data_IF_847922333971
#
_entry.id   IF_847922333971
#
_cell.length_a   1.000
_cell.length_b   1.000
_cell.length_c   1.000
_cell.angle_alpha   90.00
_cell.angle_beta   90.00
_cell.angle_gamma   90.00
#
_symmetry.space_group_name_H-M   'P 1'
#
loop_
_entity.id
_entity.type
_entity.pdbx_description
1 polymer ?
#
# COMPACT_ATOMS: atom_id res chain seq x y z
N UNK A 1 -85.92 -14.27 -20.11
CA UNK A 1 -85.80 -15.39 -19.60
C UNK A 1 -84.69 -15.72 -19.05
N UNK A 2 -84.40 -16.02 -17.58
CA UNK A 2 -82.66 -16.49 -16.99
C UNK A 2 -81.55 -15.26 -17.22
N UNK A 3 -80.46 -15.58 -16.17
CA UNK A 3 -80.55 -14.93 -15.49
C UNK A 3 -79.14 -13.88 -14.66
N UNK A 4 -78.85 -13.04 -14.39
CA UNK A 4 -77.41 -12.46 -14.14
C UNK A 4 -76.81 -13.46 -12.76
N UNK A 5 -75.24 -13.51 -13.23
CA UNK A 5 -74.19 -14.29 -12.20
C UNK A 5 -73.66 -13.29 -11.63
N UNK A 6 -73.65 -12.96 -10.39
CA UNK A 6 -72.55 -12.06 -9.85
C UNK A 6 -71.34 -12.91 -9.62
N UNK A 7 -70.21 -12.56 -9.97
CA UNK A 7 -68.81 -12.79 -9.60
C UNK A 7 -68.16 -11.84 -8.38
N UNK A 8 -68.00 -12.50 -7.05
CA UNK A 8 -67.41 -11.02 -6.25
C UNK A 8 -65.73 -12.04 -6.47
N UNK A 9 -65.14 -10.59 -6.48
CA UNK A 9 -63.46 -10.74 -6.45
C UNK A 9 -63.33 -10.87 -5.44
N UNK A 10 -62.48 -12.62 -5.23
CA UNK A 10 -61.58 -12.97 -3.86
C UNK A 10 -60.38 -12.45 -4.11
N UNK A 11 -59.80 -10.64 -3.15
CA UNK A 11 -58.48 -10.64 -3.51
C UNK A 11 -57.97 -11.72 -2.82
N UNK A 12 -56.73 -12.23 -3.88
CA UNK A 12 -55.48 -13.57 -2.91
C UNK A 12 -54.59 -12.57 -2.86
N UNK A 13 -54.28 -12.38 -1.61
CA UNK A 13 -53.14 -11.69 -0.32
C UNK A 13 -51.83 -12.37 -1.32
N UNK A 14 -50.92 -12.23 -1.99
CA UNK A 14 -49.61 -12.70 -2.60
C UNK A 14 -48.56 -12.46 -1.33
N UNK A 15 -48.31 -13.56 -0.55
CA UNK A 15 -47.21 -13.12 0.83
C UNK A 15 -45.93 -13.17 -0.06
N UNK A 16 -45.14 -12.22 0.17
CA UNK A 16 -43.88 -11.54 -0.77
C UNK A 16 -42.85 -12.39 0.16
N UNK A 17 -42.16 -13.22 -0.45
CA UNK A 17 -40.49 -14.05 0.57
C UNK A 17 -39.83 -12.57 1.50
N UNK A 18 -39.36 -13.04 2.54
CA UNK A 18 -38.51 -12.22 3.51
C UNK A 18 -37.62 -11.59 2.80
N UNK A 19 -37.24 -10.26 2.56
CA UNK A 19 -35.76 -9.76 1.88
C UNK A 19 -34.58 -10.44 2.76
N UNK A 20 -33.50 -11.00 1.86
CA UNK A 20 -31.98 -11.60 2.18
C UNK A 20 -31.90 -10.90 3.59
N UNK A 21 -31.50 -11.53 4.39
CA UNK A 21 -30.44 -10.62 5.94
C UNK A 21 -29.37 -10.13 5.33
N UNK A 22 -29.13 -9.35 5.72
CA UNK A 22 -27.61 -8.45 6.01
C UNK A 22 -26.45 -9.44 6.35
N UNK A 23 -25.45 -9.33 5.48
CA UNK A 23 -24.41 -9.45 5.79
C UNK A 23 -23.76 -10.12 7.32
N UNK A 24 -22.96 -10.92 7.78
CA UNK A 24 -22.59 -11.28 8.84
C UNK A 24 -21.65 -10.08 9.58
N UNK A 25 -21.75 -9.23 10.60
CA UNK A 25 -21.07 -8.26 10.89
C UNK A 25 -19.77 -9.30 12.45
N UNK A 26 -18.60 -9.10 11.51
CA UNK A 26 -17.60 -9.66 12.44
C UNK A 26 -17.70 -8.93 14.05
N UNK A 27 -18.11 -9.56 15.25
CA UNK A 27 -17.93 -9.16 16.79
C UNK A 27 -16.32 -9.64 16.44
N UNK A 28 -15.31 -9.07 17.04
CA UNK A 28 -14.57 -9.28 17.87
C UNK A 28 -14.29 -9.94 18.95
N UNK A 29 -14.83 -11.35 19.71
CA UNK A 29 -14.64 -11.23 20.70
C UNK A 29 -13.19 -12.29 21.27
N UNK A 30 -12.41 -11.55 22.35
CA UNK A 30 -11.12 -12.15 22.41
C UNK A 30 -11.39 -11.89 24.42
N UNK A 31 -11.19 -13.10 24.85
CA UNK A 31 -10.95 -13.10 25.68
C UNK A 31 -9.31 -12.99 26.36
N UNK A 32 -8.97 -11.52 27.21
CA UNK A 32 -7.93 -11.57 27.75
C UNK A 32 -7.72 -13.25 28.59
N UNK A 33 -6.58 -13.86 29.06
CA UNK A 33 -5.82 -14.60 30.01
C UNK A 33 -5.35 -14.40 31.13
N UNK A 34 -5.88 -13.64 31.96
CA UNK A 34 -5.11 -13.37 32.77
C UNK A 34 -4.85 -11.43 34.00
N UNK A 35 -6.22 -11.45 34.30
CA UNK A 35 -6.08 -11.00 35.21
C UNK A 35 -7.52 -10.96 36.18
N UNK A 36 -6.80 -11.60 37.69
CA UNK A 36 -7.53 -11.63 39.09
C UNK A 36 -7.18 -10.35 39.53
N UNK A 37 -8.83 -9.73 39.40
CA UNK A 37 -8.84 -8.88 40.48
C UNK A 37 -10.30 -8.41 40.87
N UNK A 38 -10.78 -8.58 42.24
CA UNK A 38 -11.53 -8.20 42.34
C UNK A 38 -12.54 -7.60 42.18
N UNK A 39 -14.07 -7.72 41.90
CA UNK A 39 -14.88 -6.59 41.91
C UNK A 39 -16.19 -6.67 40.68
N UNK A 40 -17.47 -6.99 41.24
CA UNK A 40 -18.54 -7.55 41.04
C UNK A 40 -18.95 -6.47 40.46
N UNK A 41 -19.48 -6.33 39.28
CA UNK A 41 -21.09 -5.65 39.09
C UNK A 41 -21.32 -6.07 37.87
N UNK A 42 -23.35 -6.37 38.05
CA UNK A 42 -23.86 -7.48 36.95
C UNK A 42 -23.98 -6.59 34.98
N UNK A 43 -24.09 -7.40 34.42
CA UNK A 43 -24.53 -7.02 32.83
C UNK A 43 -26.13 -6.47 32.99
N UNK A 44 -26.24 -5.94 31.82
CA UNK A 44 -27.00 -4.75 31.78
C UNK A 44 -27.61 -5.00 30.13
N UNK A 45 -28.09 -5.71 29.53
CA UNK A 45 -28.62 -5.71 28.24
C UNK A 45 -29.62 -4.25 27.84
N UNK A 46 -29.02 -3.70 26.49
CA UNK A 46 -30.20 -2.25 26.05
C UNK A 46 -30.75 -2.98 24.79
N UNK A 47 -31.64 -2.94 24.44
CA UNK A 47 -32.31 -2.43 23.43
C UNK A 47 -32.50 -1.53 23.23
N UNK A 48 -32.24 -1.01 21.88
CA UNK A 48 -32.83 0.14 21.29
C UNK A 48 -34.02 0.08 20.37
N UNK A 49 -35.45 -0.03 21.58
CA UNK A 49 -36.67 0.37 20.49
C UNK A 49 -36.98 1.95 19.59
N UNK A 50 -36.89 2.05 17.98
CA UNK A 50 -36.99 3.72 17.69
C UNK A 50 -38.00 4.56 18.38
N UNK A 51 -37.35 5.97 18.30
CA UNK A 51 -38.30 7.58 18.55
C UNK A 51 -37.48 8.34 17.94
N UNK A 52 -37.91 9.05 17.09
CA UNK A 52 -37.43 10.33 16.47
C UNK A 52 -36.77 10.94 17.57
N UNK A 53 -35.86 11.68 17.66
CA UNK A 53 -34.92 12.74 18.38
C UNK A 53 -33.86 12.71 17.98
N UNK A 54 -33.21 14.33 17.85
CA UNK A 54 -31.92 14.63 17.54
C UNK A 54 -30.76 14.71 18.79
N UNK A 55 -29.87 14.12 18.78
CA UNK A 55 -29.04 14.13 20.09
C UNK A 55 -28.38 15.79 19.67
N UNK A 56 -28.73 16.54 21.07
CA UNK A 56 -27.99 18.01 20.93
C UNK A 56 -26.93 17.40 21.67
N UNK A 57 -25.88 17.78 21.46
CA UNK A 57 -24.65 17.67 22.37
C UNK A 57 -24.17 19.33 22.74
N UNK A 58 -24.76 18.67 24.17
CA UNK A 58 -24.15 19.62 25.02
C UNK A 58 -23.11 19.05 25.79
N UNK A 59 -21.44 19.00 25.65
CA UNK A 59 -20.73 18.52 26.25
C UNK A 59 -19.29 19.59 26.45
N UNK A 60 -19.48 20.17 27.30
CA UNK A 60 -18.44 21.54 27.33
C UNK A 60 -17.38 20.95 27.71
N UNK A 61 -16.40 20.27 26.76
CA UNK A 61 -14.90 19.61 27.07
C UNK A 61 -13.84 20.99 26.99
N UNK A 62 -13.69 21.61 28.08
CA UNK A 62 -12.44 22.01 28.33
C UNK A 62 -11.27 21.08 28.40
N UNK A 63 -10.40 20.92 27.19
CA UNK A 63 -9.67 21.18 26.66
C UNK A 63 -8.28 22.20 27.32
N UNK A 64 -8.35 21.38 28.51
CA UNK A 64 -6.54 22.47 28.64
C UNK A 64 -5.03 22.32 28.07
N UNK A 65 -5.23 22.54 26.98
CA UNK A 65 -4.30 23.14 25.81
C UNK A 65 -2.88 23.33 27.12
N UNK A 66 -2.05 22.88 27.42
CA UNK A 66 -0.74 23.38 28.06
C UNK A 66 0.28 23.28 27.06
N UNK A 67 0.69 24.40 26.31
CA UNK A 67 2.05 24.59 25.69
C UNK A 67 3.32 24.34 26.30
N UNK A 68 4.36 23.80 25.75
CA UNK A 68 5.53 23.52 26.40
C UNK A 68 6.43 24.49 25.75
N UNK A 69 6.91 24.95 25.93
CA UNK A 69 7.59 26.31 25.61
C UNK A 69 9.48 25.32 24.39
N UNK A 70 9.21 25.73 23.55
CA UNK A 70 10.43 25.45 22.79
C UNK A 70 12.02 26.25 23.17
N UNK A 71 12.68 25.09 23.93
CA UNK A 71 14.08 25.99 24.28
C UNK A 71 14.74 26.17 23.10
N UNK A 72 15.08 27.46 23.17
CA UNK A 72 15.94 28.66 22.11
C UNK A 72 17.35 27.88 22.99
N UNK A 73 18.22 28.07 21.98
CA UNK A 73 19.83 27.64 21.73
C UNK A 73 20.62 29.06 21.94
N UNK A 74 21.30 29.47 22.59
CA UNK A 74 22.25 30.69 22.81
C UNK A 74 22.89 30.65 21.52
N UNK A 75 22.60 31.97 21.20
CA UNK A 75 23.75 32.83 19.96
C UNK A 75 24.23 33.90 20.96
N UNK A 76 25.60 33.28 19.59
CA UNK A 76 26.75 34.30 20.22
C UNK A 76 27.89 34.22 20.59
N UNK A 77 28.93 33.97 19.54
CA UNK A 77 29.90 35.15 19.31
C UNK A 77 30.85 35.07 17.72
N UNK A 78 30.30 35.79 16.98
CA UNK A 78 31.72 35.94 16.22
C UNK A 78 32.60 37.13 16.58
N UNK A 79 34.02 36.93 16.29
CA UNK A 79 34.88 38.02 15.43
C UNK A 79 35.78 37.52 15.18
N UNK A 80 36.77 37.95 13.98
CA UNK A 80 37.80 37.94 13.39
C UNK A 80 38.77 37.24 12.48
N UNK A 81 38.99 37.14 11.44
CA UNK A 81 39.64 36.70 10.77
C UNK A 81 41.49 37.65 10.65
N UNK A 82 42.37 37.06 10.37
CA UNK A 82 43.52 37.59 9.68
C UNK A 82 44.63 37.37 11.20
N UNK A 83 45.44 37.14 11.14
CA UNK A 83 46.81 37.22 11.51
C UNK A 83 47.92 36.40 11.02
N UNK A 84 48.69 36.37 10.55
CA UNK A 84 50.03 36.13 10.06
C UNK A 84 50.88 35.79 11.71
N UNK A 85 51.12 34.94 11.69
CA UNK A 85 52.05 34.90 13.10
C UNK A 85 53.18 34.14 12.57
N UNK A 86 54.73 35.07 12.13
CA UNK A 86 55.98 35.35 11.92
C UNK A 86 56.39 34.47 13.57
N UNK A 87 57.19 33.70 13.52
CA UNK A 87 58.17 33.70 14.25
C UNK A 87 59.50 32.66 14.04
N UNK A 88 60.92 32.92 14.19
CA UNK A 88 62.27 33.22 13.29
C UNK A 88 63.36 32.11 13.22
N UNK A 89 63.31 32.08 12.36
CA UNK A 89 64.58 31.28 11.80
C UNK A 89 65.55 30.66 13.01
N UNK A 90 65.33 28.83 12.71
CA UNK A 90 66.69 28.35 13.20
C UNK A 90 66.84 27.48 11.85
N UNK A 91 68.53 27.74 11.61
CA UNK A 91 69.22 27.30 11.01
C UNK A 91 69.76 25.75 11.61
N UNK A 92 69.54 24.75 10.14
CA UNK A 92 70.98 23.94 9.60
C UNK A 92 70.32 22.58 9.38
N UNK A 93 71.02 22.73 8.21
CA UNK A 93 71.74 21.45 7.80
C UNK A 93 71.25 20.44 6.30
N UNK A 94 72.02 20.86 5.32
CA UNK A 94 71.72 20.06 3.69
C UNK A 94 71.32 18.76 3.85
N UNK A 95 70.78 17.71 3.07
CA UNK A 95 71.09 16.74 2.50
C UNK A 95 70.29 16.44 0.79
N UNK A 96 71.09 16.21 0.03
CA UNK A 96 70.37 16.22 -1.56
C UNK A 96 69.61 14.42 -1.15
N UNK A 97 68.34 14.44 -1.57
CA UNK A 97 67.55 13.71 -2.14
C UNK A 97 67.22 13.77 -3.82
N UNK A 98 67.76 13.09 -4.84
CA UNK A 98 67.55 12.95 -6.26
C UNK A 98 66.62 12.87 -6.45
N UNK A 99 65.79 14.07 -7.42
CA UNK A 99 64.44 13.37 -8.19
C UNK A 99 64.84 12.00 -9.06
N UNK A 100 63.84 11.28 -8.71
CA UNK A 100 63.84 10.17 -9.77
C UNK A 100 62.42 10.50 -10.45
N UNK A 101 62.52 10.83 -12.14
CA UNK A 101 61.93 11.20 -12.51
C UNK A 101 61.19 9.74 -12.92
N UNK A 102 60.00 9.10 -12.77
CA UNK A 102 59.43 7.81 -12.97
C UNK A 102 58.19 8.58 -13.70
N UNK A 103 58.82 7.82 -15.52
CA UNK A 103 57.57 8.01 -15.93
C UNK A 103 57.19 6.93 -16.46
N UNK A 104 55.90 7.00 -15.56
CA UNK A 104 54.27 5.78 -15.94
C UNK A 104 53.58 6.15 -16.97
N UNK A 105 53.86 5.86 -18.24
CA UNK A 105 52.70 5.95 -18.72
C UNK A 105 51.30 5.47 -18.38
N UNK A 106 50.27 6.35 -18.36
CA UNK A 106 48.96 6.14 -18.03
C UNK A 106 48.32 5.77 -19.43
N UNK A 107 48.13 4.34 -19.90
CA UNK A 107 47.31 3.79 -20.09
C UNK A 107 45.90 3.83 -19.92
N UNK A 108 45.09 5.39 -20.52
CA UNK A 108 44.00 5.41 -20.32
C UNK A 108 42.91 4.08 -20.80
N UNK A 109 42.41 3.44 -20.20
CA UNK A 109 41.04 2.29 -20.04
C UNK A 109 39.92 3.37 -20.57
N UNK A 110 39.47 3.12 -21.52
CA UNK A 110 38.04 3.59 -21.43
C UNK A 110 37.30 3.00 -20.29
N UNK A 111 37.34 4.07 -19.51
CA UNK A 111 36.17 3.56 -18.24
C UNK A 111 34.61 3.93 -19.55
N UNK A 112 34.12 2.88 -19.42
CA UNK A 112 32.72 3.02 -19.85
C UNK A 112 31.85 3.60 -18.53
N UNK A 113 31.71 4.50 -19.28
CA UNK A 113 30.24 5.60 -18.41
C UNK A 113 29.30 4.78 -18.38
N UNK A 114 28.88 3.90 -17.65
CA UNK A 114 27.34 3.52 -17.33
C UNK A 114 26.67 4.49 -16.69
N UNK A 115 26.15 5.30 -17.40
CA UNK A 115 25.19 5.97 -17.43
C UNK A 115 23.86 5.57 -16.71
N UNK A 116 24.23 5.30 -15.02
CA UNK A 116 22.86 5.48 -14.66
C UNK A 116 22.47 6.85 -14.27
N UNK A 117 21.67 6.65 -15.30
CA UNK A 117 20.51 7.59 -15.42
C UNK A 117 19.62 7.37 -14.00
N UNK A 118 20.18 8.19 -13.33
CA UNK A 118 19.43 8.73 -11.91
C UNK A 118 17.45 8.54 -12.32
N UNK A 119 17.04 7.80 -12.38
CA UNK A 119 15.50 7.16 -12.48
C UNK A 119 14.96 8.46 -11.49
N UNK A 120 14.12 9.20 -11.15
CA UNK A 120 13.70 10.33 -10.59
C UNK A 120 13.32 9.58 -9.47
N UNK A 121 12.44 10.33 -8.42
CA UNK A 121 11.59 9.61 -7.37
C UNK A 121 10.69 9.52 -7.84
N UNK A 122 10.27 7.73 -7.46
CA UNK A 122 8.97 7.05 -7.86
C UNK A 122 7.69 7.97 -7.53
N UNK A 123 7.22 8.23 -8.33
CA UNK A 123 5.55 8.95 -7.94
C UNK A 123 4.55 7.93 -8.86
N UNK A 124 3.15 8.55 -8.77
CA UNK A 124 2.22 8.20 -9.41
C UNK A 124 2.33 8.58 -10.95
N UNK A 125 2.00 7.71 -11.86
CA UNK A 125 2.14 8.42 -12.87
C UNK A 125 3.74 8.13 -13.69
N UNK A 126 4.70 7.45 -12.48
CA UNK A 126 6.23 7.21 -13.09
C UNK A 126 5.75 5.94 -13.76
N UNK A 127 7.22 5.89 -14.75
CA UNK A 127 7.25 4.40 -15.34
C UNK A 127 7.93 4.00 -14.88
N UNK A 128 7.20 2.66 -13.99
CA UNK A 128 7.87 1.28 -13.53
C UNK A 128 8.82 0.74 -13.56
N UNK A 129 10.36 1.18 -12.92
CA UNK A 129 11.62 0.67 -13.28
C UNK A 129 11.75 -1.05 -13.51
N UNK A 130 12.37 -1.27 -14.59
CA UNK A 130 12.47 -2.57 -15.14
C UNK A 130 13.71 -3.24 -14.68
N UNK A 131 13.40 -4.57 -14.35
CA UNK A 131 14.38 -5.70 -13.81
C UNK A 131 14.50 -7.04 -14.71
N UNK A 132 15.81 -7.83 -14.62
CA UNK A 132 15.08 -8.86 -14.36
C UNK A 132 16.03 -10.07 -13.22
N UNK A 133 15.08 -10.71 -12.66
CA UNK A 133 15.70 -11.30 -11.55
C UNK A 133 15.20 -12.57 -11.55
N UNK A 134 15.92 -13.51 -10.28
CA UNK A 134 15.52 -14.79 -10.38
C UNK A 134 13.93 -14.85 -9.37
N UNK A 135 13.16 -15.94 -9.61
CA UNK A 135 11.99 -16.10 -8.78
C UNK A 135 11.80 -17.39 -8.10
N UNK A 136 10.79 -17.59 -7.65
CA UNK A 136 10.21 -19.04 -7.05
C UNK A 136 9.60 -19.89 -8.17
N UNK A 137 9.25 -19.31 -9.49
CA UNK A 137 8.87 -19.64 -10.20
C UNK A 137 9.87 -19.51 -11.93
N UNK A 138 11.02 -18.99 -11.60
CA UNK A 138 12.35 -18.96 -12.51
C UNK A 138 12.45 -17.75 -13.02
N UNK A 139 13.02 -17.87 -13.94
CA UNK A 139 13.45 -15.78 -14.25
C UNK A 139 12.46 -15.23 -14.78
N UNK A 140 12.30 -14.09 -13.92
CA UNK A 140 11.11 -12.73 -14.47
C UNK A 140 12.05 -11.42 -15.24
N UNK A 141 11.82 -11.47 -16.27
CA UNK A 141 11.51 -10.44 -16.99
C UNK A 141 10.63 -9.11 -16.52
N UNK A 142 10.58 -8.37 -15.59
CA UNK A 142 9.57 -7.41 -15.37
C UNK A 142 8.65 -6.53 -17.02
N UNK A 143 9.37 -6.51 -17.27
CA UNK A 143 9.01 -5.54 -18.59
C UNK A 143 7.86 -6.63 -19.25
N UNK A 144 8.52 -8.06 -19.76
CA UNK A 144 7.71 -8.51 -20.54
C UNK A 144 6.33 -9.48 -19.35
N UNK A 145 6.57 -8.96 -18.13
CA UNK A 145 5.46 -9.93 -17.37
C UNK A 145 4.50 -9.03 -16.92
N UNK A 146 5.10 -7.44 -16.69
CA UNK A 146 3.86 -6.57 -16.76
C UNK A 146 3.49 -5.37 -18.03
N UNK A 147 3.73 -5.67 -18.99
CA UNK A 147 3.35 -5.34 -20.26
C UNK A 147 1.91 -6.02 -20.44
N UNK A 148 1.05 -4.85 -20.93
CA UNK A 148 -0.43 -5.52 -20.82
C UNK A 148 -1.45 -6.46 -20.05
N UNK A 149 -0.55 -5.99 -18.53
CA UNK A 149 -1.43 -6.62 -17.40
C UNK A 149 -1.88 -5.56 -16.52
N UNK A 150 -2.20 -5.71 -15.17
CA UNK A 150 -2.42 -4.89 -13.96
C UNK A 150 -1.30 -5.40 -13.31
N UNK A 151 -0.47 -5.14 -12.48
CA UNK A 151 0.37 -5.69 -11.37
C UNK A 151 0.67 -5.22 -10.22
N UNK A 152 0.41 -6.13 -8.91
CA UNK A 152 0.34 -6.00 -7.49
C UNK A 152 1.53 -6.12 -7.48
N UNK A 153 2.59 -5.60 -7.03
CA UNK A 153 4.12 -5.93 -6.88
C UNK A 153 4.51 -5.34 -5.80
N UNK A 154 4.49 -6.79 -4.43
CA UNK A 154 4.70 -6.29 -3.41
C UNK A 154 6.10 -7.20 -2.56
N UNK A 155 6.33 -6.06 -1.51
CA UNK A 155 7.69 -6.90 -0.73
C UNK A 155 7.25 -7.38 0.13
N UNK A 156 7.58 -8.00 1.24
CA UNK A 156 8.01 -8.46 2.61
C UNK A 156 9.20 -8.54 2.93
N UNK A 157 9.72 -8.40 4.52
CA UNK A 157 10.76 -8.46 5.31
C UNK A 157 11.41 -9.24 4.87
N UNK A 158 10.81 -10.44 4.92
CA UNK A 158 12.05 -11.64 5.23
C UNK A 158 10.76 -12.95 5.00
N UNK A 159 11.34 -14.43 4.81
CA UNK A 159 10.75 -15.57 5.01
C UNK A 159 10.62 -15.77 6.09
N UNK A 160 9.58 -17.10 6.59
CA UNK A 160 9.62 -18.07 7.66
C UNK A 160 9.46 -16.78 8.76
N UNK A 161 8.83 -15.95 8.78
CA UNK A 161 8.55 -14.94 10.01
C UNK A 161 6.64 -14.69 9.97
N UNK A 162 6.33 -14.60 11.50
CA UNK A 162 5.11 -14.72 11.47
C UNK A 162 3.76 -13.68 10.71
N UNK A 163 4.03 -12.17 11.07
CA UNK A 163 3.43 -11.39 10.22
C UNK A 163 3.06 -11.82 8.19
N UNK A 164 4.62 -12.04 7.80
CA UNK A 164 4.69 -12.17 7.00
C UNK A 164 3.49 -13.54 5.98
N UNK A 165 4.21 -14.40 7.06
CA UNK A 165 2.88 -15.79 6.30
C UNK A 165 1.61 -15.54 6.41
N UNK A 166 1.21 -14.85 7.64
CA UNK A 166 -0.18 -14.60 7.00
C UNK A 166 -0.34 -13.50 6.37
N UNK A 167 0.03 -12.52 5.69
CA UNK A 167 -0.03 -11.66 4.48
C UNK A 167 -0.10 -11.98 3.11
N UNK A 168 1.30 -13.32 3.02
CA UNK A 168 1.41 -13.95 1.66
C UNK A 168 0.00 -15.01 1.48
N UNK A 169 -0.23 -15.44 2.91
CA UNK A 169 -1.86 -16.79 2.90
C UNK A 169 -2.69 -16.52 2.45
N UNK A 170 -3.29 -14.49 2.58
CA UNK A 170 -4.30 -13.76 2.83
C UNK A 170 -4.04 -13.29 1.23
N UNK A 171 -3.13 -13.02 0.88
CA UNK A 171 -2.89 -12.36 -0.83
C UNK A 171 -3.07 -14.13 -1.99
N UNK A 172 -2.30 -15.29 -1.45
CA UNK A 172 -2.90 -16.50 -1.61
C UNK A 172 -4.19 -16.77 -2.22
N UNK A 173 -5.17 -16.23 -1.23
CA UNK A 173 -6.72 -16.91 -0.87
C UNK A 173 -7.01 -15.57 -1.98
N UNK A 174 -6.52 -14.79 -1.84
CA UNK A 174 -7.41 -13.47 -2.90
C UNK A 174 -6.87 -13.70 -4.56
N UNK A 175 -5.80 -14.33 -4.52
CA UNK A 175 -5.62 -14.70 -5.65
C UNK A 175 -6.36 -14.41 -7.03
N UNK A 176 -7.28 -15.80 -6.74
CA UNK A 176 -8.40 -16.07 -7.98
C UNK A 176 -9.52 -14.32 -8.20
N UNK A 177 -8.96 -13.80 -7.23
CA UNK A 177 -10.62 -12.56 -7.34
C UNK A 177 -9.16 -11.26 -8.00
N UNK A 178 -7.89 -11.49 -8.04
CA UNK A 178 -6.92 -10.55 -8.87
C UNK A 178 -7.07 -10.71 -10.15
N UNK A 179 -6.55 -12.27 -10.42
CA UNK A 179 -6.95 -12.79 -11.84
C UNK A 179 -7.98 -12.71 -12.84
N UNK A 180 -9.08 -12.45 -11.81
CA UNK A 180 -10.87 -12.08 -12.57
C UNK A 180 -10.69 -11.42 -12.86
N UNK A 181 -9.71 -9.78 -12.59
CA UNK A 181 -9.31 -8.69 -12.78
C UNK A 181 -8.72 -8.05 -13.84
N UNK A 182 -7.74 -9.79 -14.25
CA UNK A 182 -6.76 -9.23 -15.08
C UNK A 182 -5.27 -8.80 -14.78
N UNK A 183 -5.34 -9.27 -13.45
CA UNK A 183 -4.00 -8.58 -12.37
C UNK A 183 -3.05 -9.90 -11.54
N UNK A 184 -2.17 -9.67 -11.98
CA UNK A 184 -0.95 -10.71 -11.77
C UNK A 184 -0.50 -10.26 -10.36
N UNK A 185 -0.31 -10.94 -9.66
CA UNK A 185 0.64 -10.28 -8.09
C UNK A 185 2.08 -11.19 -8.56
N UNK A 186 2.91 -10.21 -8.06
CA UNK A 186 4.85 -10.23 -7.69
C UNK A 186 5.02 -9.79 -6.35
N UNK A 187 5.39 -11.14 -5.59
CA UNK A 187 5.62 -11.30 -4.55
C UNK A 187 7.65 -10.50 -4.30
N UNK A 188 8.53 -10.09 -3.20
CA UNK A 188 9.55 -9.99 -3.42
C UNK A 188 10.07 -9.48 -1.79
N UNK A 189 11.14 -10.58 -1.50
CA UNK A 189 11.81 -10.34 -0.04
C UNK A 189 13.52 -10.56 -0.77
N UNK A 190 14.39 -10.07 0.32
CA UNK A 190 16.26 -10.39 -0.21
C UNK A 190 16.57 -12.14 0.16
N UNK A 191 15.57 -13.07 0.13
CA UNK A 191 16.02 -14.15 0.49
C UNK A 191 15.84 -15.08 -0.63
N UNK A 192 16.29 -16.38 -1.02
CA UNK A 192 16.83 -16.94 -2.03
C UNK A 192 15.86 -17.48 -2.37
N UNK A 193 15.49 -18.76 -3.61
CA UNK A 193 14.72 -19.08 -4.13
C UNK A 193 14.49 -20.21 -3.17
N UNK A 194 15.50 -21.19 -2.94
CA UNK A 194 15.76 -22.23 -2.11
C UNK A 194 14.33 -22.16 -0.56
N UNK A 195 14.82 -20.78 -0.10
CA UNK A 195 14.11 -20.25 0.49
C UNK A 195 12.82 -20.29 0.57
N UNK A 196 12.18 -19.55 -0.44
CA UNK A 196 10.72 -19.17 -0.79
C UNK A 196 10.10 -20.78 -1.06
N UNK A 197 10.85 -21.52 -1.99
CA UNK A 197 9.99 -23.11 -2.00
C UNK A 197 10.22 -23.76 -1.02
N UNK A 198 10.72 -23.83 -0.34
CA UNK A 198 10.47 -24.05 1.37
C UNK A 198 8.95 -23.32 2.14
N UNK A 199 9.53 -21.89 2.37
CA UNK A 199 8.36 -20.95 2.85
C UNK A 199 7.05 -21.21 2.59
N UNK A 200 6.84 -21.26 0.64
CA UNK A 200 5.75 -21.56 0.65
C UNK A 200 4.72 -22.69 1.01
N UNK A 201 5.31 -23.55 1.05
CA UNK A 201 4.98 -24.70 1.98
C UNK A 201 4.07 -24.85 3.17
N UNK A 202 4.94 -24.22 4.32
CA UNK A 202 4.51 -23.33 5.16
C UNK A 202 3.41 -22.41 5.13
N UNK A 203 3.72 -21.85 4.33
CA UNK A 203 2.04 -20.83 4.21
C UNK A 203 1.14 -21.41 3.83
N UNK A 204 1.10 -22.14 2.79
CA UNK A 204 0.26 -23.45 2.40
C UNK A 204 -0.52 -24.22 3.96
N UNK A 205 0.47 -24.88 4.77
CA UNK A 205 -0.25 -25.34 5.67
C UNK A 205 -0.62 -24.44 6.84
N UNK A 206 0.19 -23.40 7.09
CA UNK A 206 -0.75 -23.01 8.25
C UNK A 206 -1.89 -22.14 8.10
N UNK A 207 -1.93 -21.61 6.65
CA UNK A 207 -3.05 -19.94 6.08
C UNK A 207 -4.08 -21.29 5.47
N UNK A 208 -3.90 -22.26 4.75
CA UNK A 208 -4.64 -22.95 4.01
C UNK A 208 -4.29 -22.30 2.32
N UNK A 209 -3.66 -20.96 2.57
CA UNK A 209 -3.61 -20.75 1.15
C UNK A 209 -2.60 -21.00 0.20
N UNK A 210 -2.58 -21.33 -1.20
CA UNK A 210 -1.75 -21.43 -1.78
C UNK A 210 -1.36 -20.47 -2.91
N UNK A 211 -0.12 -20.54 -2.74
CA UNK A 211 0.74 -18.95 -3.28
C UNK A 211 1.31 -19.66 -4.53
N UNK A 212 0.74 -19.38 -5.71
CA UNK A 212 1.04 -19.77 -7.07
C UNK A 212 1.46 -18.25 -7.73
N UNK A 213 1.61 -16.93 -7.38
CA UNK A 213 2.44 -16.29 -7.63
C UNK A 213 4.00 -15.98 -7.74
N UNK A 214 4.62 -15.99 -8.37
CA UNK A 214 6.55 -15.62 -8.38
C UNK A 214 6.38 -14.73 -6.87
N UNK A 215 7.37 -15.35 -6.22
CA UNK A 215 8.04 -14.24 -5.47
C UNK A 215 9.43 -14.15 -5.71
N UNK A 216 9.88 -12.96 -6.16
CA UNK A 216 11.56 -12.65 -6.75
C UNK A 216 12.15 -12.63 -5.51
N UNK A 217 13.41 -13.31 -5.77
CA UNK A 217 14.64 -13.23 -4.93
C UNK A 217 15.74 -12.57 -4.92
N UNK A 218 15.39 -11.01 -4.28
CA UNK A 218 16.32 -10.13 -4.40
C UNK A 218 17.95 -10.10 -3.68
N UNK A 219 18.24 -10.89 -3.01
CA UNK A 219 19.33 -11.26 -1.85
C UNK A 219 19.91 -10.10 -2.39
N UNK A 220 20.59 -9.62 -3.27
CA UNK A 220 21.53 -8.33 -3.17
C UNK A 220 20.99 -7.16 -3.66
N UNK A 221 19.59 -6.69 -3.06
CA UNK A 221 18.63 -5.66 -2.68
C UNK A 221 18.81 -5.01 -4.15
N UNK A 222 19.00 -5.32 -5.33
CA UNK A 222 18.51 -4.16 -6.35
C UNK A 222 17.37 -4.23 -6.75
N UNK A 223 16.40 -5.05 -6.96
CA UNK A 223 15.22 -4.51 -6.87
C UNK A 223 14.38 -3.80 -5.87
N UNK A 224 14.72 -4.15 -4.67
CA UNK A 224 14.29 -3.38 -3.42
C UNK A 224 15.00 -1.75 -3.39
N UNK A 225 16.52 -1.67 -3.79
CA UNK A 225 16.28 -0.43 -3.68
C UNK A 225 15.89 0.41 -5.08
N UNK A 226 15.71 -0.21 -6.23
CA UNK A 226 15.09 0.31 -7.67
C UNK A 226 13.83 0.93 -7.19
N UNK A 227 12.91 -0.13 -5.98
CA UNK A 227 11.95 0.33 -5.73
C UNK A 227 11.83 0.90 -4.58
N UNK A 228 12.52 1.72 -3.69
CA UNK A 228 12.65 2.38 -2.55
C UNK A 228 11.60 1.59 -1.56
N UNK A 229 12.34 0.00 -1.63
CA UNK A 229 11.10 -0.64 -0.50
C UNK A 229 12.35 -0.90 0.36
N UNK A 230 12.86 -0.32 0.77
CA UNK A 230 14.14 0.07 1.61
C UNK A 230 13.54 0.63 3.51
N UNK A 231 13.58 0.19 4.21
CA UNK A 231 13.54 1.47 5.37
C UNK A 231 15.01 2.08 5.99
N UNK A 232 14.25 3.47 5.41
CA UNK A 232 15.83 4.74 5.43
C UNK A 232 15.74 4.89 7.20
N UNK A 233 14.88 4.29 8.38
CA UNK A 233 15.02 5.32 9.54
C UNK A 233 15.41 3.80 10.44
N UNK A 234 15.52 2.39 10.28
CA UNK A 234 15.64 1.21 10.59
C UNK A 234 16.59 0.49 9.96
N UNK A 235 18.08 0.97 10.53
CA UNK A 235 19.26 0.35 9.90
C UNK A 235 19.49 -0.53 11.20
N UNK A 236 18.34 -0.91 12.11
CA UNK A 236 18.70 -2.02 12.95
C UNK A 236 18.06 -2.93 12.33
N UNK A 237 16.99 -3.37 11.58
CA UNK A 237 16.13 -4.28 10.77
C UNK A 237 16.90 -4.82 9.67
N UNK A 238 18.51 -5.38 10.29
CA UNK A 238 19.21 -5.99 9.30
C UNK A 238 19.05 -7.30 9.04
N UNK A 239 19.21 -8.10 8.27
CA UNK A 239 19.36 -9.47 8.00
C UNK A 239 20.72 -10.29 8.65
N UNK A 240 21.14 -11.55 8.87
CA UNK A 240 22.17 -12.18 9.87
C UNK A 240 23.37 -11.53 9.26
N UNK A 241 23.52 -10.62 8.00
CA UNK A 241 24.49 -10.23 7.49
C UNK A 241 24.67 -8.79 7.73
N UNK A 242 24.32 -7.92 8.22
CA UNK A 242 23.99 -6.50 8.84
C UNK A 242 23.34 -6.04 7.19
N UNK A 243 22.60 -6.14 6.62
CA UNK A 243 22.03 -5.73 5.74
C UNK A 243 20.82 -5.22 5.96
N UNK A 244 19.82 -4.43 5.66
CA UNK A 244 18.71 -3.75 5.72
C UNK A 244 17.75 -4.90 5.01
N UNK A 245 16.64 -5.16 5.34
CA UNK A 245 15.27 -5.91 5.29
C UNK A 245 14.24 -4.67 4.72
N UNK A 246 13.52 -5.44 3.30
CA UNK A 246 13.05 -5.00 2.92
C UNK A 246 11.59 -3.99 3.69
N UNK A 247 10.78 -3.26 3.32
CA UNK A 247 9.99 -2.88 4.04
C UNK A 247 8.52 -3.44 3.45
N UNK A 248 7.35 -3.40 4.07
CA UNK A 248 5.78 -3.76 3.08
C UNK A 248 5.35 -2.56 2.35
N UNK A 249 5.59 -2.62 1.27
CA UNK A 249 5.66 -1.53 0.52
C UNK A 249 4.82 -2.22 -0.79
N UNK A 250 3.47 -1.65 -1.24
CA UNK A 250 2.88 -2.42 -2.68
C UNK A 250 3.05 -1.23 -3.70
N UNK A 251 2.71 -1.99 -4.79
CA UNK A 251 3.00 -0.93 -6.29
C UNK A 251 1.71 -1.35 -6.42
N UNK A 252 0.89 -0.56 -7.02
CA UNK A 252 0.04 -0.69 -8.23
C UNK A 252 0.44 -0.26 -9.83
N UNK A 253 0.99 -1.44 -10.69
CA UNK A 253 1.09 -1.10 -11.53
C UNK A 253 0.15 -1.28 -12.79
N UNK A 254 -0.08 0.19 -13.77
CA UNK A 254 -1.43 -0.29 -14.95
C UNK A 254 -0.92 -1.19 -16.27
N UNK A 255 -1.46 -1.55 -17.35
CA UNK A 255 -0.79 -1.86 -18.40
C UNK A 255 0.36 -1.32 -19.34
N UNK A 256 0.23 0.15 -19.02
CA UNK A 256 1.08 0.35 -19.89
C UNK A 256 2.46 0.92 -18.78
N UNK A 257 2.63 -0.05 -17.50
CA UNK A 257 3.58 -0.13 -16.54
C UNK A 257 3.86 1.58 -15.86
N UNK A 258 3.01 2.17 -15.96
CA UNK A 258 2.77 3.24 -14.95
C UNK A 258 2.23 2.91 -13.69
N UNK A 259 3.16 3.66 -12.40
CA UNK A 259 2.69 3.13 -11.02
C UNK A 259 1.83 4.42 -10.73
N UNK A 260 0.40 3.79 -10.19
CA UNK A 260 -0.90 4.45 -10.23
C UNK A 260 -1.46 4.45 -8.60
N UNK A 261 -0.37 3.71 -7.63
CA UNK A 261 -0.87 3.54 -6.56
C UNK A 261 0.52 3.21 -5.73
N UNK A 262 1.22 3.64 -4.68
CA UNK A 262 2.18 3.46 -3.75
C UNK A 262 1.37 3.29 -2.62
N UNK A 263 1.50 1.92 -1.31
CA UNK A 263 1.77 2.25 0.48
C UNK A 263 2.44 1.39 0.71
N UNK A 264 3.15 2.44 1.52
CA UNK A 264 4.13 1.84 2.47
C UNK A 264 3.78 1.63 3.62
N UNK A 265 3.84 -0.24 4.44
CA UNK A 265 4.05 0.19 5.92
C UNK A 265 5.11 -0.47 6.53
N UNK A 266 5.43 -0.51 7.79
CA UNK A 266 6.56 -1.03 8.49
C UNK A 266 5.99 -2.50 8.52
N UNK A 267 7.38 -2.89 8.71
CA UNK A 267 7.31 -4.36 9.35
C UNK A 267 6.69 -4.55 10.57
N UNK A 268 6.70 -3.62 11.13
CA UNK A 268 5.37 -4.24 12.84
C UNK A 268 3.72 -3.75 11.98
N UNK A 269 3.39 -3.60 10.83
CA UNK A 269 2.49 -3.50 10.51
C UNK A 269 1.67 -4.05 8.92
N UNK A 270 0.66 -5.53 9.63
CA UNK A 270 0.73 -6.26 8.42
C UNK A 270 -0.62 -5.21 7.57
N UNK A 271 -0.59 -6.14 6.63
CA UNK A 271 -1.20 -5.02 5.53
C UNK A 271 -2.58 -5.69 5.78
N UNK A 272 -3.77 -5.19 4.98
CA UNK A 272 -5.31 -5.54 4.60
C UNK A 272 -4.61 -5.77 3.00
N UNK A 273 -4.92 -7.09 2.85
CA UNK A 273 -4.86 -7.43 1.74
C UNK A 273 -6.28 -7.11 0.74
N UNK A 274 -7.65 -7.27 1.30
CA UNK A 274 -8.73 -6.75 0.95
C UNK A 274 -8.88 -5.06 0.54
N UNK A 275 -7.93 -4.24 1.37
CA UNK A 275 -7.98 -2.94 1.06
C UNK A 275 -6.83 -3.06 -0.64
N UNK A 276 -6.01 -4.22 -0.93
CA UNK A 276 -5.19 -3.83 -1.88
C UNK A 276 -6.27 -4.44 -3.17
N UNK A 277 -7.04 -5.24 -2.82
CA UNK A 277 -8.24 -5.62 -3.77
C UNK A 277 -8.83 -4.40 -3.98
N UNK A 278 -9.48 -3.45 -3.35
CA UNK A 278 -10.52 -2.72 -3.61
C UNK A 278 -10.14 -1.40 -4.10
N UNK A 279 -8.71 -1.55 -3.72
CA UNK A 279 -7.74 -0.15 -4.77
C UNK A 279 -7.51 -0.39 -6.12
N UNK A 280 -7.78 -1.92 -6.49
CA UNK A 280 -7.15 -2.57 -7.88
C UNK A 280 -9.05 -2.40 -8.67
N UNK A 281 -10.02 -1.97 -7.65
CA UNK A 281 -11.22 -2.16 -8.01
C UNK A 281 -11.76 -0.79 -8.30
N UNK A 282 -11.06 0.34 -8.09
CA UNK A 282 -11.39 1.60 -7.66
C UNK A 282 -10.80 1.91 -9.30
N UNK A 283 -9.19 1.66 -9.08
CA UNK A 283 -7.94 2.38 -10.17
C UNK A 283 -8.91 1.42 -11.82
N UNK A 284 -9.36 0.52 -11.96
CA UNK A 284 -9.99 -0.03 -12.86
C UNK A 284 -11.40 0.84 -13.31
N UNK A 285 -12.50 0.79 -12.60
CA UNK A 285 -13.58 1.38 -12.23
C UNK A 285 -13.28 3.14 -13.22
N UNK A 286 -11.94 3.65 -12.54
CA UNK A 286 -11.76 4.99 -13.00
C UNK A 286 -11.31 4.97 -14.30
N UNK A 287 -10.65 3.78 -14.77
CA UNK A 287 -10.17 4.09 -16.20
C UNK A 287 -11.14 3.24 -17.10
N UNK A 288 -12.28 2.96 -16.54
CA UNK A 288 -13.46 2.76 -17.28
C UNK A 288 -14.69 3.12 -17.40
N UNK A 289 -14.43 4.30 -16.61
CA UNK A 289 -15.88 5.00 -16.02
C UNK A 289 -15.16 6.67 -15.70
N UNK A 290 -16.06 7.95 -16.36
CA UNK A 290 -15.28 9.16 -15.88
C UNK A 290 -16.09 9.15 -14.85
N UNK A 291 -15.54 8.71 -13.46
CA UNK A 291 -15.88 8.61 -11.87
C UNK A 291 -14.71 8.93 -11.66
N UNK A 292 -14.84 9.30 -9.97
CA UNK A 292 -13.88 9.16 -8.80
C UNK A 292 -15.21 7.81 -7.76
N UNK A 293 -14.05 7.21 -7.04
CA UNK A 293 -14.99 6.61 -6.11
C UNK A 293 -14.55 6.97 -4.40
N UNK A 294 -15.82 7.17 -3.81
CA UNK A 294 -15.93 8.41 -2.62
C UNK A 294 -15.10 7.36 -1.13
N UNK A 295 -14.61 8.06 -0.62
CA UNK A 295 -13.96 7.47 1.18
C UNK A 295 -14.90 6.31 1.75
N UNK A 296 -14.03 5.04 1.74
CA UNK A 296 -14.32 3.81 1.89
C UNK A 296 -14.76 3.40 0.97
N UNK A 297 -15.37 3.60 -0.31
CA UNK A 297 -15.85 2.66 -1.71
C UNK A 297 -15.79 1.21 -1.53
N UNK A 298 -16.52 0.55 -1.43
CA UNK A 298 -16.67 -0.93 -2.01
C UNK A 298 -17.54 -1.30 -3.42
N UNK A 299 -17.17 -2.10 -4.32
CA UNK A 299 -17.92 -2.28 -5.44
C UNK A 299 -19.17 -2.17 -4.79
N UNK A 300 -20.27 -1.88 -5.91
CA UNK A 300 -21.48 -1.59 -5.71
C UNK A 300 -22.36 -0.58 -5.04
N UNK A 301 -21.54 0.16 -4.71
CA UNK A 301 -21.93 1.46 -4.09
C UNK A 301 -21.75 2.23 -4.91
N UNK A 302 -22.39 3.40 -5.14
CA UNK A 302 -22.12 4.85 -5.54
C UNK A 302 -21.13 5.49 -5.31
N UNK A 303 -20.71 5.54 -6.90
CA UNK A 303 -19.67 6.79 -7.28
C UNK A 303 -19.54 7.90 -7.66
N UNK A 304 -18.58 8.78 -7.63
CA UNK A 304 -18.91 10.56 -7.81
C UNK A 304 -18.63 10.82 -9.38
N UNK A 305 -19.75 11.21 -9.94
CA UNK A 305 -19.10 11.76 -11.12
C UNK A 305 -17.73 12.75 -11.48
N UNK A 306 -16.94 12.34 -12.34
CA UNK A 306 -15.74 12.72 -12.10
C UNK A 306 -15.99 14.76 -12.16
N UNK A 307 -15.49 15.44 -11.93
CA UNK A 307 -15.82 16.83 -11.73
C UNK A 307 -14.80 17.32 -13.20
N UNK A 308 -14.52 16.74 -13.91
CA UNK A 308 -14.09 17.37 -15.11
C UNK A 308 -15.64 16.50 -16.42
N UNK A 309 -16.10 16.00 -15.94
CA UNK A 309 -17.49 15.92 -16.50
C UNK A 309 -18.23 16.85 -16.51
N UNK A 310 -18.61 17.92 -17.59
CA UNK A 310 -19.83 18.46 -17.61
C UNK A 310 -20.95 18.36 -17.59
N UNK A 311 -22.04 19.35 -17.06
CA UNK A 311 -23.50 18.46 -16.87
C UNK A 311 -24.35 18.05 -18.01
N UNK A 312 -24.29 18.09 -19.26
CA UNK A 312 -24.88 17.89 -20.61
C UNK A 312 -23.98 16.69 -20.72
N UNK A 313 -22.67 16.40 -20.80
CA UNK A 313 -22.17 14.92 -20.81
C UNK A 313 -22.52 14.06 -19.90
N UNK A 314 -22.65 14.59 -18.37
CA UNK A 314 -22.87 13.73 -17.22
C UNK A 314 -24.19 13.45 -17.74
N UNK A 315 -25.55 13.36 -18.01
CA UNK A 315 -26.78 13.26 -18.52
C UNK A 315 -26.61 12.32 -19.57
N UNK A 316 -25.74 11.92 -20.37
CA UNK A 316 -25.87 10.98 -21.08
C UNK A 316 -24.92 9.95 -20.71
N UNK A 317 -23.80 10.25 -20.28
CA UNK A 317 -22.82 8.76 -19.76
C UNK A 317 -23.28 8.11 -18.17
N UNK A 318 -24.22 8.94 -17.45
CA UNK A 318 -25.00 8.43 -16.22
C UNK A 318 -26.30 9.26 -16.08
N UNK A 319 -27.72 8.39 -16.88
CA UNK A 319 -28.88 9.34 -16.77
C UNK A 319 -29.56 9.49 -15.75
N UNK A 320 -29.09 8.50 -14.96
CA UNK A 320 -30.02 8.75 -13.66
C UNK A 320 -28.49 8.89 -11.93
N UNK A 321 -27.95 10.21 -12.93
CA UNK A 321 -27.14 10.35 -11.42
C UNK A 321 -28.07 11.69 -10.44
N UNK A 322 -27.59 11.86 -9.25
CA UNK A 322 -28.30 12.57 -8.38
C UNK A 322 -26.67 13.66 -8.01
N UNK A 323 -27.28 15.00 -8.39
CA UNK A 323 -26.58 15.82 -7.41
C UNK A 323 -27.33 17.00 -6.38
N UNK A 324 -25.94 16.69 -5.17
CA UNK A 324 -26.06 16.78 -3.98
C UNK A 324 -25.78 18.26 -4.01
N UNK A 325 -24.25 18.97 -4.39
CA UNK A 325 -23.99 20.31 -4.81
C UNK A 325 -23.59 19.82 -6.44
N UNK A 326 -23.18 21.29 -7.07
CA UNK A 326 -22.66 20.97 -8.54
C UNK A 326 -21.37 20.17 -8.49
N UNK A 327 -20.61 20.15 -7.62
CA UNK A 327 -19.43 19.36 -8.04
C UNK A 327 -19.61 17.94 -6.61
N UNK A 328 -20.99 17.71 -6.39
CA UNK A 328 -21.04 16.44 -5.69
C UNK A 328 -21.94 15.75 -6.32
N UNK A 329 -21.88 15.24 -7.15
CA UNK A 329 -22.46 14.27 -8.15
C UNK A 329 -22.95 12.90 -7.90
N UNK A 330 -23.44 12.04 -7.39
CA UNK A 330 -23.03 10.72 -7.42
C UNK A 330 -24.00 9.61 -8.37
N UNK A 331 -23.69 8.34 -8.52
CA UNK A 331 -24.40 7.87 -9.67
C UNK A 331 -23.93 6.74 -9.66
N UNK A 332 -24.79 5.50 -9.65
CA UNK A 332 -24.43 3.83 -9.36
C UNK A 332 -24.13 3.85 -10.90
N UNK A 333 -22.67 2.52 -10.87
CA UNK A 333 -22.33 2.39 -11.99
C UNK A 333 -22.86 0.84 -12.09
N UNK A 334 -23.02 0.41 -13.78
CA UNK A 334 -23.71 -1.09 -13.82
C UNK A 334 -23.06 -1.94 -13.33
N UNK A 335 -23.92 -3.24 -12.26
CA UNK A 335 -23.46 -4.61 -12.16
C UNK A 335 -22.52 -5.13 -13.22
N UNK A 336 -21.11 -5.49 -12.82
CA UNK A 336 -20.53 -6.18 -13.31
C UNK A 336 -21.23 -7.64 -13.69
#
# INVERSE_FOLDING_TARGET
MLPRGSRSRKAVAVKLPPTPSAPPRLVAEGELPGWRGRGATRLGAWEASGGVGRPEWRGKVEAKLRFVDAATPPAGLAIASSGLCLTPLGRLRHHPYQLVKSTTSTYLQPTTIITMAAKGPLRLGTEAPTFVADSSKGKIDFEEFATGSWVVFFSHPQDYTPVCTTELGAFAKLEPEFTKRGVKLLGLSADSTERHEGWIKDIAEVTGGQVNFPIIADYDRKVANLYDMIDYQDPTNIDHKALPLTIRSVFFIDPKRKIRTIISYPASTGRNASEVLRVVDSLQAGDKYKIATPIDWLPGQDVIVANSVPDPEAKELFPNFRTIKPYLRYTALPLA
#
